data_IF_761580192479
#
_entry.id   IF_761580192479
#
_cell.length_a   1.000
_cell.length_b   1.000
_cell.length_c   1.000
_cell.angle_alpha   90.00
_cell.angle_beta   90.00
_cell.angle_gamma   90.00
#
_symmetry.space_group_name_H-M   'P 1'
#
loop_
_entity.id
_entity.type
_entity.pdbx_description
1 polymer ?
#
# COMPACT_ATOMS: atom_id res chain seq x y z
N UNK A 1 7.93 -7.07 -0.67
CA UNK A 1 7.35 -7.65 0.98
C UNK A 1 8.34 -7.31 2.27
N UNK A 2 9.40 -7.31 2.07
CA UNK A 2 10.25 -7.16 3.19
C UNK A 2 10.47 -5.73 3.38
N UNK A 3 10.36 -4.91 2.70
CA UNK A 3 10.46 -2.97 2.38
C UNK A 3 8.93 -2.72 3.55
N UNK A 4 7.82 -3.31 3.10
CA UNK A 4 6.76 -3.36 3.56
C UNK A 4 6.61 -3.61 4.82
N UNK A 5 7.11 -4.25 5.37
CA UNK A 5 7.22 -5.31 6.88
C UNK A 5 7.58 -4.19 7.57
N UNK A 6 8.96 -3.83 6.98
CA UNK A 6 9.97 -3.04 8.03
C UNK A 6 9.59 -1.63 8.31
N UNK A 7 9.26 -1.08 7.28
CA UNK A 7 8.56 0.20 7.72
C UNK A 7 7.15 0.83 7.56
N UNK A 8 5.91 -0.24 7.36
CA UNK A 8 4.64 -0.11 7.90
C UNK A 8 3.96 -1.15 8.88
N UNK A 9 4.70 -1.66 9.27
CA UNK A 9 4.45 -2.49 10.67
C UNK A 9 6.00 -2.10 11.73
N UNK A 10 5.84 -1.26 11.33
CA UNK A 10 7.47 -0.80 12.38
C UNK A 10 6.84 -0.02 13.78
N UNK A 11 5.60 0.61 13.97
CA UNK A 11 4.76 1.56 14.49
C UNK A 11 5.31 2.72 14.81
N UNK A 12 6.29 2.92 13.86
CA UNK A 12 7.06 4.40 13.56
C UNK A 12 6.11 5.35 12.77
N UNK A 13 5.96 6.54 13.47
CA UNK A 13 5.00 7.63 13.32
C UNK A 13 5.24 8.66 11.90
N UNK A 14 6.49 8.05 11.51
CA UNK A 14 6.77 8.54 10.03
C UNK A 14 6.78 7.60 9.19
N UNK A 15 5.90 7.32 8.98
CA UNK A 15 5.33 6.48 8.16
C UNK A 15 3.54 5.83 8.26
N UNK A 16 2.88 6.10 7.17
CA UNK A 16 1.81 5.18 7.70
C UNK A 16 2.10 3.85 8.04
N UNK A 17 1.22 3.01 9.05
CA UNK A 17 1.27 2.11 9.46
C UNK A 17 0.16 1.19 9.23
N UNK A 18 -0.04 -0.48 9.34
CA UNK A 18 -0.86 -1.28 9.60
C UNK A 18 -1.51 -1.22 10.51
N UNK A 19 -3.13 -1.05 10.59
CA UNK A 19 -3.42 -1.82 11.87
C UNK A 19 -4.08 -3.05 12.01
N UNK A 20 -4.36 -3.92 10.59
CA UNK A 20 -4.49 -5.05 9.94
C UNK A 20 -3.26 -6.05 10.42
N UNK A 21 -3.71 -7.11 10.43
CA UNK A 21 -2.27 -8.42 10.74
C UNK A 21 -1.17 -8.54 9.34
N UNK A 22 -0.09 -8.88 9.38
CA UNK A 22 0.28 -9.35 8.15
C UNK A 22 -0.28 -10.35 7.38
N UNK A 23 -1.03 -11.25 7.94
CA UNK A 23 -1.86 -12.39 7.10
C UNK A 23 -3.26 -11.50 6.31
N UNK A 24 -3.70 -10.55 7.33
CA UNK A 24 -5.13 -9.82 6.60
C UNK A 24 -4.10 -9.10 5.20
N UNK A 25 -3.04 -8.18 5.92
CA UNK A 25 -2.71 -7.95 4.05
C UNK A 25 -2.17 -8.90 2.63
N UNK A 26 -1.52 -9.68 3.50
CA UNK A 26 -1.42 -10.61 2.28
C UNK A 26 -2.34 -11.47 1.30
N UNK A 27 -3.21 -11.38 2.11
CA UNK A 27 -4.66 -12.02 1.58
C UNK A 27 -5.61 -10.76 1.03
N UNK A 28 -5.36 -9.35 1.28
CA UNK A 28 -5.84 -8.38 0.62
C UNK A 28 -5.29 -8.10 -0.45
N UNK A 29 -4.31 -8.39 -0.73
CA UNK A 29 -2.82 -8.03 -1.85
C UNK A 29 -3.42 -8.89 -2.91
N UNK A 30 -3.87 -9.97 -3.06
CA UNK A 30 -4.54 -11.08 -3.48
C UNK A 30 -5.53 -11.36 -3.73
N UNK A 31 -6.28 -10.14 -3.37
CA UNK A 31 -7.83 -10.24 -3.33
C UNK A 31 -8.44 -9.74 -5.14
N UNK A 32 -9.22 -10.16 -5.72
CA UNK A 32 -9.49 -9.65 -7.06
C UNK A 32 -10.65 -7.94 -6.88
N UNK A 33 -10.31 -7.81 -5.57
CA UNK A 33 -10.41 -6.21 -5.60
C UNK A 33 -9.26 -5.65 -5.73
N UNK A 34 -8.23 -5.75 -5.19
CA UNK A 34 -6.80 -5.26 -5.49
C UNK A 34 -5.73 -5.54 -6.79
N UNK A 35 -5.87 -7.07 -7.17
CA UNK A 35 -5.42 -7.03 -8.34
C UNK A 35 -6.25 -6.42 -9.81
N UNK A 36 -7.56 -6.30 -9.33
CA UNK A 36 -8.17 -6.20 -10.82
C UNK A 36 -8.23 -4.93 -10.76
N UNK A 37 -7.62 -3.98 -9.41
CA UNK A 37 -8.37 -2.39 -9.15
C UNK A 37 -7.13 -1.25 -10.65
N UNK A 38 -7.72 -0.58 -10.92
CA UNK A 38 -7.27 0.11 -12.13
C UNK A 38 -5.49 1.04 -11.45
N UNK A 39 -4.59 0.90 -12.68
CA UNK A 39 -3.72 1.44 -11.86
C UNK A 39 -4.13 3.10 -12.03
N UNK A 40 -3.92 3.94 -11.25
CA UNK A 40 -3.98 5.34 -11.30
C UNK A 40 -2.81 6.28 -10.71
N UNK A 41 -1.77 5.96 -11.34
CA UNK A 41 -0.67 6.57 -11.19
C UNK A 41 0.78 5.37 -12.22
N UNK A 42 1.69 6.25 -13.22
CA UNK A 42 3.17 5.45 -13.00
C UNK A 42 4.07 6.18 -12.73
N UNK A 43 5.01 5.82 -11.96
CA UNK A 43 6.18 6.64 -11.64
C UNK A 43 7.01 6.15 -12.27
N UNK A 44 8.24 6.83 -12.38
CA UNK A 44 9.34 6.80 -13.87
C UNK A 44 10.38 6.98 -12.45
N UNK A 45 11.61 6.20 -12.46
CA UNK A 45 13.03 5.98 -12.23
C UNK A 45 13.75 5.05 -12.19
N UNK A 46 14.59 5.13 -11.57
CA UNK A 46 15.82 4.64 -12.10
C UNK A 46 16.10 3.27 -12.30
N UNK A 47 15.14 2.41 -11.29
CA UNK A 47 14.85 0.94 -11.78
C UNK A 47 13.17 0.45 -12.42
N UNK A 48 12.93 1.20 -13.08
CA UNK A 48 12.12 1.16 -14.48
C UNK A 48 10.85 1.84 -13.56
N UNK A 49 9.88 1.56 -14.27
CA UNK A 49 8.32 2.39 -14.05
C UNK A 49 7.52 1.62 -12.90
N UNK A 50 6.89 1.84 -12.10
CA UNK A 50 6.52 1.31 -10.76
C UNK A 50 4.97 2.05 -11.44
N UNK A 51 3.85 0.98 -11.23
CA UNK A 51 2.82 0.88 -11.27
C UNK A 51 2.39 1.33 -9.98
N UNK A 52 1.11 2.17 -9.60
CA UNK A 52 0.22 2.78 -8.08
C UNK A 52 -0.85 2.16 -8.48
N UNK A 53 -1.59 1.50 -7.60
CA UNK A 53 -2.85 1.33 -7.11
C UNK A 53 -3.24 2.01 -6.06
N UNK A 54 -4.29 2.55 -5.91
CA UNK A 54 -5.08 2.51 -4.95
C UNK A 54 -6.50 2.36 -4.53
N UNK A 55 -6.51 1.99 -3.32
CA UNK A 55 -7.40 0.84 -3.57
C UNK A 55 -8.87 0.90 -2.20
N UNK A 56 -9.87 1.50 -2.38
CA UNK A 56 -10.71 1.41 -0.89
C UNK A 56 -10.85 0.19 -0.42
N UNK A 57 -11.10 -0.14 0.53
CA UNK A 57 -10.89 -1.65 0.80
C UNK A 57 -12.55 -1.97 1.49
N UNK A 58 -13.28 -0.76 2.12
CA UNK A 58 -13.91 -0.24 2.74
C UNK A 58 -14.12 -0.78 4.42
N UNK A 59 -13.15 -0.66 4.96
CA UNK A 59 -12.43 -1.18 6.28
C UNK A 59 -11.72 -0.21 6.27
N UNK A 60 -11.03 0.09 7.63
CA UNK A 60 -9.32 0.57 7.98
C UNK A 60 -8.61 -0.33 8.23
N UNK A 61 -7.56 -0.06 7.04
CA UNK A 61 -6.40 -0.81 7.33
C UNK A 61 -5.34 -0.49 7.99
N UNK A 62 -5.60 1.36 8.51
CA UNK A 62 -3.98 1.44 9.42
C UNK A 62 -4.92 3.09 9.43
N UNK A 63 -3.27 3.84 8.96
CA UNK A 63 -3.10 5.62 9.72
C UNK A 63 -2.12 5.64 7.98
N UNK A 64 -2.92 7.13 7.96
CA UNK A 64 -2.26 7.57 6.78
C UNK A 64 -1.43 8.66 7.27
N UNK A 65 0.36 8.60 7.05
CA UNK A 65 1.28 9.52 7.31
C UNK A 65 0.96 10.81 6.88
N UNK A 66 0.35 11.13 5.04
CA UNK A 66 0.29 12.57 4.30
C UNK A 66 -0.96 12.63 4.64
N UNK A 67 -1.99 12.41 5.81
CA UNK A 67 -3.07 13.01 6.10
C UNK A 67 -3.25 13.05 7.62
N UNK A 68 -1.91 13.66 8.64
CA UNK A 68 -1.73 13.31 9.56
C UNK A 68 -2.17 12.33 10.68
N UNK A 69 -1.91 10.99 10.18
CA UNK A 69 -1.67 9.87 10.86
C UNK A 69 -3.11 9.35 11.25
N UNK A 70 -4.23 10.04 10.31
CA UNK A 70 -5.85 9.56 10.45
C UNK A 70 -5.93 8.16 10.71
N UNK A 71 -6.65 7.60 10.57
CA UNK A 71 -7.53 6.25 10.14
C UNK A 71 -7.86 6.21 8.90
N UNK A 72 -7.66 5.44 7.84
CA UNK A 72 -7.94 5.18 6.26
C UNK A 72 -8.24 3.39 6.06
N UNK A 73 -9.10 3.76 5.16
CA UNK A 73 -9.79 2.67 4.46
C UNK A 73 -9.18 2.54 3.05
N UNK A 74 -8.26 3.17 2.73
CA UNK A 74 -7.40 3.54 1.18
C UNK A 74 -6.32 2.65 1.50
N UNK A 75 -5.99 1.74 1.10
CA UNK A 75 -4.33 0.67 0.19
C UNK A 75 -3.83 1.36 -0.62
N UNK A 76 -2.77 1.92 -0.58
CA UNK A 76 -2.02 2.44 -1.59
C UNK A 76 -0.79 0.84 -1.77
N UNK A 77 -1.03 0.41 -3.38
CA UNK A 77 -0.05 -0.98 -3.99
C UNK A 77 0.99 -0.59 -5.42
N UNK A 78 1.83 -1.15 -4.90
CA UNK A 78 3.41 -0.58 -5.56
C UNK A 78 3.74 -1.39 -6.25
N UNK A 79 3.79 -1.21 -7.60
CA UNK A 79 4.17 -2.89 -8.68
C UNK A 79 5.05 -2.51 -9.49
N UNK A 80 6.30 -3.34 -10.08
CA UNK A 80 6.55 -3.59 -11.15
C UNK A 80 5.80 -3.40 -12.40
N UNK A 81 6.91 -3.88 -13.36
CA UNK A 81 5.73 -4.14 -14.54
C UNK A 81 5.55 -5.45 -14.94
N UNK A 82 6.39 -6.81 -13.94
CA UNK A 82 5.87 -7.71 -13.48
C UNK A 82 4.60 -8.00 -12.51
N UNK A 83 4.50 -6.75 -12.16
CA UNK A 83 3.70 -7.01 -10.88
C UNK A 83 3.53 -7.50 -9.79
N UNK A 84 5.41 -7.76 -9.71
CA UNK A 84 6.03 -7.63 -8.27
C UNK A 84 5.41 -6.97 -7.30
N UNK A 85 5.32 -6.91 -6.08
CA UNK A 85 5.14 -6.66 -5.02
C UNK A 85 6.37 -5.18 -4.87
N UNK A 86 6.83 -3.86 -4.78
CA UNK A 86 7.64 -3.32 -4.44
C UNK A 86 7.07 -2.91 -3.46
N UNK A 87 6.15 -2.13 -3.11
CA UNK A 87 5.41 -1.89 -0.96
C UNK A 87 3.88 -1.72 -1.88
N UNK A 88 3.67 -1.82 -0.31
CA UNK A 88 2.08 -1.45 0.01
C UNK A 88 1.90 -0.50 1.40
N UNK A 89 1.34 0.13 1.77
CA UNK A 89 0.95 1.08 2.86
C UNK A 89 -0.55 1.69 2.53
N UNK A 90 -0.93 1.79 4.27
CA UNK A 90 -2.17 2.52 4.25
C UNK A 90 -1.91 4.15 3.96
N UNK A 91 -3.33 4.52 3.20
CA UNK A 91 -3.33 6.06 2.76
C UNK A 91 -3.18 5.99 1.33
N UNK A 92 -2.82 7.21 0.70
CA UNK A 92 -3.05 7.39 -0.60
C UNK A 92 -1.28 8.40 -0.99
N UNK A 93 -0.59 7.62 -1.82
CA UNK A 93 0.29 8.58 -2.01
C UNK A 93 0.69 9.96 -2.63
N UNK A 94 1.34 10.90 -1.90
CA UNK A 94 0.97 12.21 -2.17
C UNK A 94 2.71 12.49 -3.06
#
# INVERSE_FOLDING_TARGET
MEHTLARHFSGKRNASQFSVSQGELSRLLQSQEVVGSPVVRSLEGGEGIRYVREVNVGRNVGTDVFNGGEPTSTLTVITDHFGNLVTAFPGVLK
#
